data_IF_105663947394
#
_entry.id   IF_105663947394
#
_cell.length_a   1.000
_cell.length_b   1.000
_cell.length_c   1.000
_cell.angle_alpha   90.00
_cell.angle_beta   90.00
_cell.angle_gamma   90.00
#
_symmetry.space_group_name_H-M   'P 1'
#
loop_
_entity.id
_entity.type
_entity.pdbx_description
1 polymer ?
#
# COMPACT_ATOMS: atom_id res chain seq x y z
N UNK A 1 -4.62 -2.66 -34.60
CA UNK A 1 -4.29 -3.69 -34.68
C UNK A 1 -3.51 -4.67 -33.82
N UNK A 2 -4.10 -6.02 -33.20
CA UNK A 2 -3.48 -6.47 -32.36
C UNK A 2 -3.56 -5.89 -30.70
N UNK A 3 -4.56 -6.64 -29.83
CA UNK A 3 -4.07 -6.58 -28.39
C UNK A 3 -5.40 -7.39 -28.15
N UNK A 4 -5.41 -8.70 -28.13
CA UNK A 4 -6.22 -9.84 -27.50
C UNK A 4 -5.62 -10.60 -27.66
N UNK A 5 -5.03 -10.72 -25.89
CA UNK A 5 -4.53 -11.98 -25.06
C UNK A 5 -5.73 -12.61 -23.86
N UNK A 6 -6.35 -13.39 -24.14
CA UNK A 6 -7.05 -14.01 -22.56
C UNK A 6 -6.29 -14.31 -21.63
N UNK A 7 -6.54 -13.99 -20.71
CA UNK A 7 -6.31 -14.27 -19.71
C UNK A 7 -6.91 -15.95 -18.78
N UNK A 8 -5.64 -16.87 -18.98
CA UNK A 8 -6.54 -18.14 -18.67
C UNK A 8 -6.27 -18.04 -16.89
N UNK A 9 -7.11 -18.20 -16.09
CA UNK A 9 -7.25 -18.14 -14.79
C UNK A 9 -7.05 -19.29 -14.14
N UNK A 10 -5.79 -20.12 -14.11
CA UNK A 10 -5.78 -21.49 -13.46
C UNK A 10 -5.72 -21.35 -11.72
N UNK A 11 -6.93 -21.67 -11.37
CA UNK A 11 -7.14 -21.86 -10.26
C UNK A 11 -6.46 -23.36 -9.44
N UNK A 12 -5.01 -23.73 -9.50
CA UNK A 12 -4.25 -24.38 -8.88
C UNK A 12 -4.28 -24.03 -7.17
N UNK A 13 -5.36 -24.78 -6.41
CA UNK A 13 -5.27 -24.72 -5.04
C UNK A 13 -4.53 -26.12 -4.66
N UNK A 14 -3.59 -26.31 -4.73
CA UNK A 14 -2.61 -27.44 -3.61
C UNK A 14 -2.55 -27.16 -2.54
N UNK A 15 -3.46 -27.45 -1.43
CA UNK A 15 -3.03 -27.87 -0.26
C UNK A 15 -2.26 -28.76 -0.25
N UNK A 16 -0.86 -28.25 0.17
CA UNK A 16 -0.14 -29.35 0.58
C UNK A 16 0.07 -29.87 1.97
N UNK A 17 -0.69 -30.89 2.72
CA UNK A 17 -0.36 -31.58 3.64
C UNK A 17 0.11 -32.84 3.97
N UNK A 18 1.23 -31.95 4.27
CA UNK A 18 2.46 -33.12 4.04
C UNK A 18 2.40 -34.19 5.43
N UNK A 19 1.48 -35.27 5.97
CA UNK A 19 1.45 -36.09 6.66
C UNK A 19 2.75 -36.78 6.65
N UNK A 20 3.97 -36.47 7.13
CA UNK A 20 4.87 -37.27 7.65
C UNK A 20 4.70 -37.85 8.58
N UNK A 21 4.36 -39.26 8.62
CA UNK A 21 4.67 -40.94 9.25
C UNK A 21 5.80 -41.14 9.48
N UNK A 22 6.72 -40.62 10.56
CA UNK A 22 7.64 -41.10 11.13
C UNK A 22 7.53 -41.81 12.59
N UNK A 23 8.03 -43.29 12.33
CA UNK A 23 7.90 -44.12 13.31
C UNK A 23 8.62 -43.94 14.41
N UNK A 24 7.81 -44.12 15.40
CA UNK A 24 8.50 -44.13 16.74
C UNK A 24 9.56 -44.74 17.17
N UNK A 25 10.46 -44.16 17.90
CA UNK A 25 11.30 -44.98 18.33
C UNK A 25 11.28 -44.53 20.20
N UNK A 26 11.24 -45.13 21.16
CA UNK A 26 10.96 -45.03 22.51
C UNK A 26 11.18 -44.24 23.10
N UNK A 27 11.74 -42.94 23.26
CA UNK A 27 11.82 -41.94 24.21
C UNK A 27 11.22 -40.64 23.60
N UNK A 28 11.08 -40.03 23.54
CA UNK A 28 10.66 -38.78 23.01
C UNK A 28 8.86 -38.37 23.34
N UNK A 29 8.72 -37.56 24.47
CA UNK A 29 7.84 -37.73 25.38
C UNK A 29 6.58 -36.96 24.76
N UNK A 30 5.18 -37.20 24.80
CA UNK A 30 4.19 -36.52 24.06
C UNK A 30 3.92 -34.96 24.17
N UNK A 31 4.80 -34.80 25.07
CA UNK A 31 5.43 -33.01 25.10
C UNK A 31 6.13 -32.63 24.53
N UNK A 32 7.03 -33.23 23.47
CA UNK A 32 7.75 -32.92 22.04
C UNK A 32 7.01 -32.41 20.73
N UNK A 33 5.80 -33.59 20.84
CA UNK A 33 4.89 -33.46 20.21
C UNK A 33 3.83 -32.44 19.89
N UNK A 34 3.71 -32.17 21.65
CA UNK A 34 2.66 -30.92 21.63
C UNK A 34 3.80 -29.77 21.61
N UNK A 35 4.68 -29.87 22.00
CA UNK A 35 5.44 -28.50 21.41
C UNK A 35 6.11 -28.33 20.65
N UNK A 36 6.26 -28.76 19.24
CA UNK A 36 6.35 -28.90 17.95
C UNK A 36 4.82 -28.68 17.36
N UNK A 37 4.02 -28.06 17.79
CA UNK A 37 2.61 -27.60 17.14
C UNK A 37 3.57 -26.67 17.19
N UNK A 38 4.13 -26.61 15.82
CA UNK A 38 4.76 -24.93 15.14
C UNK A 38 3.69 -23.65 15.50
N UNK A 39 4.02 -22.78 15.70
CA UNK A 39 3.23 -21.47 15.99
C UNK A 39 3.25 -21.31 14.88
N UNK A 40 2.20 -21.88 14.15
CA UNK A 40 1.34 -21.48 12.35
C UNK A 40 0.99 -20.15 12.37
N UNK A 41 2.54 -19.51 12.19
CA UNK A 41 2.59 -17.95 11.09
C UNK A 41 1.90 -17.83 10.35
N UNK A 42 1.10 -17.13 10.80
CA UNK A 42 -0.38 -16.11 9.77
C UNK A 42 0.08 -14.86 9.11
N UNK A 43 1.12 -14.52 9.49
CA UNK A 43 1.66 -13.42 8.60
C UNK A 43 2.79 -13.53 7.52
N UNK A 44 2.88 -12.85 6.47
CA UNK A 44 4.16 -12.85 5.56
C UNK A 44 5.71 -12.98 6.19
N UNK A 45 6.16 -13.21 5.39
CA UNK A 45 7.76 -13.14 6.20
C UNK A 45 8.07 -11.62 6.03
N UNK A 46 8.17 -10.69 5.17
CA UNK A 46 8.09 -9.49 4.66
C UNK A 46 6.80 -9.32 4.01
N UNK A 47 6.33 -8.21 4.41
CA UNK A 47 5.32 -6.80 3.92
C UNK A 47 5.75 -5.70 3.35
N UNK A 48 6.36 -5.65 2.04
CA UNK A 48 6.53 -4.25 1.70
C UNK A 48 5.29 -3.37 1.46
N UNK A 49 5.13 -2.29 1.53
CA UNK A 49 3.49 -0.92 1.62
C UNK A 49 4.67 0.02 0.97
N UNK A 50 4.52 0.46 -0.35
CA UNK A 50 4.51 1.52 -1.31
C UNK A 50 3.84 2.46 -1.92
N UNK A 51 3.76 3.45 -1.76
CA UNK A 51 3.12 4.52 -2.30
C UNK A 51 3.37 4.42 -4.28
N UNK A 52 2.45 4.68 -4.75
CA UNK A 52 2.73 4.90 -6.96
C UNK A 52 3.72 5.81 -6.48
N UNK A 53 4.31 5.39 -7.71
CA UNK A 53 5.51 6.78 -8.09
C UNK A 53 4.59 8.50 -8.89
N UNK A 54 5.13 8.95 -8.82
CA UNK A 54 4.26 10.46 -9.33
C UNK A 54 3.44 10.57 -9.96
N UNK A 55 2.78 11.27 -10.40
CA UNK A 55 1.44 10.72 -11.39
C UNK A 55 0.96 12.56 -11.62
N UNK A 56 0.58 12.13 -12.88
CA UNK A 56 0.19 13.53 -13.71
C UNK A 56 -0.90 14.41 -13.08
N UNK A 57 -1.18 13.64 -12.11
CA UNK A 57 -2.48 14.20 -11.02
C UNK A 57 -1.84 14.82 -9.63
N UNK A 58 -0.39 14.37 -9.58
CA UNK A 58 0.01 14.89 -8.37
C UNK A 58 1.14 16.47 -9.03
N UNK A 59 1.19 16.53 -10.07
CA UNK A 59 1.86 17.22 -10.73
C UNK A 59 0.67 18.51 -10.90
N UNK A 60 -0.48 18.08 -11.93
CA UNK A 60 -1.53 19.20 -11.79
C UNK A 60 -2.04 19.55 -10.44
N UNK A 61 -2.06 18.97 -9.11
CA UNK A 61 -2.40 19.51 -8.15
C UNK A 61 -1.40 20.41 -7.31
N UNK A 62 0.02 20.51 -7.93
CA UNK A 62 0.86 21.09 -7.37
C UNK A 62 0.73 22.37 -8.25
N UNK A 63 0.51 22.57 -9.06
CA UNK A 63 0.49 23.30 -10.29
C UNK A 63 -1.01 24.54 -10.27
N UNK A 64 -1.64 23.42 -9.68
CA UNK A 64 -2.98 24.24 -9.12
C UNK A 64 -2.90 25.03 -7.76
N UNK A 65 -2.63 24.37 -6.91
CA UNK A 65 -2.40 25.24 -5.54
C UNK A 65 -1.07 26.11 -6.04
N UNK A 66 0.09 26.07 -6.25
CA UNK A 66 0.95 27.30 -7.06
C UNK A 66 -0.12 28.52 -7.52
N UNK A 67 -0.86 28.14 -8.23
CA UNK A 67 -1.42 29.23 -9.09
C UNK A 67 -2.94 29.94 -8.37
N UNK A 68 -3.38 28.89 -7.40
CA UNK A 68 -4.49 29.43 -6.83
C UNK A 68 -5.38 29.29 -7.41
N UNK A 69 -6.00 28.11 -8.16
CA UNK A 69 -6.64 27.52 -8.95
C UNK A 69 -7.86 26.57 -7.93
N UNK A 70 -9.36 26.68 -7.90
CA UNK A 70 -9.87 25.93 -7.47
C UNK A 70 -10.41 25.06 -7.96
N UNK A 71 -9.63 24.08 -9.13
CA UNK A 71 -9.58 22.56 -9.32
C UNK A 71 -8.08 22.18 -9.93
N UNK A 72 -7.88 21.01 -9.82
CA UNK A 72 -7.09 20.22 -10.85
C UNK A 72 -7.27 20.57 -12.11
N UNK A 73 -6.45 20.63 -12.65
CA UNK A 73 -6.81 20.61 -14.16
C UNK A 73 -6.12 18.98 -14.82
N UNK A 74 -7.36 18.17 -15.09
CA UNK A 74 -7.05 17.23 -15.41
C UNK A 74 -8.79 16.21 -16.09
N UNK A 75 -8.75 15.88 -16.87
CA UNK A 75 -9.48 15.51 -17.85
C UNK A 75 -9.91 13.62 -17.76
N UNK A 76 -9.43 13.15 -17.51
CA UNK A 76 -9.48 12.03 -16.78
C UNK A 76 -10.58 11.28 -15.53
N UNK A 77 -10.73 10.39 -15.40
CA UNK A 77 -11.08 10.39 -13.83
C UNK A 77 -9.50 9.58 -13.22
N UNK A 78 -9.81 9.70 -11.98
CA UNK A 78 -8.61 9.84 -11.09
C UNK A 78 -8.06 8.33 -10.88
N UNK A 79 -9.24 7.23 -11.40
CA UNK A 79 -8.51 5.79 -11.74
C UNK A 79 -7.62 5.71 -12.63
N UNK A 80 -7.62 6.75 -14.00
CA UNK A 80 -7.35 6.62 -14.45
C UNK A 80 -5.92 6.96 -15.01
N UNK A 81 -5.86 8.37 -14.54
CA UNK A 81 -4.12 9.14 -13.98
C UNK A 81 -3.42 8.28 -14.02
N UNK A 82 -2.11 8.72 -15.03
CA UNK A 82 -1.36 7.85 -15.38
C UNK A 82 -0.23 8.77 -14.24
N UNK A 83 0.73 7.73 -14.40
CA UNK A 83 2.46 8.16 -13.50
C UNK A 83 2.66 9.40 -15.22
N UNK A 84 3.38 10.50 -14.51
CA UNK A 84 4.22 11.19 -14.74
C UNK A 84 6.10 10.98 -15.25
N UNK A 85 6.59 11.20 -16.02
CA UNK A 85 8.03 10.90 -15.95
C UNK A 85 8.62 10.81 -15.32
N UNK A 86 8.55 11.73 -14.63
CA UNK A 86 9.48 11.15 -13.34
C UNK A 86 9.64 10.34 -12.15
N UNK A 87 7.42 9.84 -12.23
CA UNK A 87 7.10 8.93 -11.41
C UNK A 87 7.33 7.53 -12.19
N UNK A 88 7.56 7.37 -13.21
CA UNK A 88 7.87 6.47 -14.46
C UNK A 88 9.57 5.92 -13.65
N UNK A 89 10.35 7.15 -13.77
CA UNK A 89 11.99 6.94 -13.51
C UNK A 89 12.14 6.68 -11.42
N UNK A 90 11.34 7.28 -11.08
CA UNK A 90 11.10 6.73 -9.70
C UNK A 90 10.64 5.39 -9.25
N UNK A 91 9.58 4.18 -10.31
CA UNK A 91 9.08 3.01 -9.80
C UNK A 91 10.15 2.54 -11.08
N UNK A 92 11.26 2.82 -11.56
CA UNK A 92 12.32 2.13 -12.16
C UNK A 92 13.36 2.07 -11.30
N UNK A 93 13.84 2.83 -10.58
CA UNK A 93 14.76 2.75 -9.61
C UNK A 93 14.29 2.27 -8.43
N UNK A 94 12.77 2.13 -8.17
CA UNK A 94 12.72 1.47 -6.87
C UNK A 94 13.05 -0.36 -7.41
N UNK A 95 12.00 -0.57 -8.59
CA UNK A 95 12.59 -1.94 -9.39
C UNK A 95 13.86 -2.20 -9.42
N UNK A 96 14.69 -1.66 -9.69
CA UNK A 96 16.83 -1.71 -9.28
C UNK A 96 16.76 -2.53 -7.87
N UNK A 97 16.16 -1.43 -7.14
CA UNK A 97 16.55 -1.47 -5.73
C UNK A 97 15.75 -3.21 -5.38
N UNK A 98 14.52 -3.58 -5.49
CA UNK A 98 14.04 -4.38 -5.40
C UNK A 98 14.72 -5.74 -6.17
N UNK A 99 15.39 -5.63 -7.32
CA UNK A 99 16.37 -6.33 -7.82
C UNK A 99 17.97 -6.89 -7.37
N UNK A 100 18.12 -6.30 -6.63
CA UNK A 100 19.58 -6.14 -6.38
C UNK A 100 19.69 -6.79 -4.77
N UNK A 101 18.42 -7.02 -4.13
CA UNK A 101 18.10 -7.21 -2.66
C UNK A 101 18.19 -9.09 -3.01
N UNK A 102 18.71 -9.56 -1.81
CA UNK A 102 18.99 -11.34 -1.71
C UNK A 102 17.64 -11.76 -1.79
N UNK A 103 17.54 -13.00 -2.30
CA UNK A 103 16.26 -13.99 -3.31
C UNK A 103 15.19 -13.75 -1.86
N UNK A 104 15.76 -14.20 -0.95
CA UNK A 104 15.08 -14.39 0.30
C UNK A 104 14.11 -13.12 0.75
N UNK A 105 14.76 -11.77 0.11
CA UNK A 105 13.83 -10.90 0.24
C UNK A 105 13.37 -10.19 -0.60
N UNK A 106 13.47 -10.13 -2.15
CA UNK A 106 12.74 -10.34 -3.14
C UNK A 106 10.77 -10.45 -2.69
N UNK A 107 9.91 -9.47 -3.16
CA UNK A 107 8.34 -9.99 -3.46
C UNK A 107 8.16 -11.32 -4.40
N UNK A 108 7.36 -12.13 -3.87
CA UNK A 108 6.46 -12.84 -4.86
C UNK A 108 5.18 -12.85 -5.20
N UNK A 109 4.66 -11.79 -4.29
CA UNK A 109 3.39 -11.68 -4.09
C UNK A 109 3.44 -10.27 -4.34
N UNK A 110 2.84 -9.52 -5.99
CA UNK A 110 2.27 -8.33 -5.93
C UNK A 110 0.72 -7.78 -5.66
N UNK A 111 0.58 -7.25 -4.68
CA UNK A 111 -1.22 -6.62 -4.96
C UNK A 111 -1.13 -5.29 -4.91
N UNK A 112 -1.78 -4.66 -6.00
CA UNK A 112 -1.74 -3.32 -6.50
C UNK A 112 -3.04 -3.07 -6.34
N UNK A 113 -3.19 -1.83 -6.08
CA UNK A 113 -4.34 -0.67 -6.42
C UNK A 113 -5.01 -1.15 -7.72
N UNK A 114 -6.31 -0.95 -8.33
CA UNK A 114 -7.07 -0.45 -9.53
C UNK A 114 -6.74 0.27 -10.52
N UNK A 115 -5.71 1.52 -10.00
CA UNK A 115 -5.99 2.56 -9.84
C UNK A 115 -4.32 2.89 -11.02
N UNK A 116 -4.86 3.64 -12.13
CA UNK A 116 -3.95 3.56 -12.74
C UNK A 116 -1.95 3.35 -12.99
N UNK A 117 -2.17 4.98 -12.12
CA UNK A 117 -0.82 5.35 -11.71
C UNK A 117 0.22 3.91 -10.76
N UNK A 118 -0.71 3.19 -9.62
CA UNK A 118 -0.63 1.91 -9.16
C UNK A 118 -0.42 0.73 -10.02
N UNK A 119 -0.78 0.38 -10.63
CA UNK A 119 -0.77 -0.94 -11.61
C UNK A 119 0.52 -0.62 -12.32
N UNK A 120 0.47 1.05 -12.96
CA UNK A 120 2.09 1.09 -13.41
C UNK A 120 3.32 1.14 -12.79
N UNK A 121 3.26 1.71 -11.72
CA UNK A 121 4.18 1.23 -10.73
C UNK A 121 4.63 0.37 -10.36
N UNK A 122 3.70 -1.03 -10.10
CA UNK A 122 3.83 -2.17 -9.63
C UNK A 122 4.49 -2.80 -11.31
N UNK A 123 4.03 -2.80 -12.10
CA UNK A 123 4.65 -3.52 -13.23
C UNK A 123 5.86 -3.13 -13.61
N UNK A 124 6.29 -1.58 -13.33
CA UNK A 124 7.67 -1.66 -13.39
C UNK A 124 8.67 -1.81 -12.50
N UNK A 125 8.46 -1.95 -11.29
CA UNK A 125 9.03 -2.48 -10.26
C UNK A 125 9.35 -4.09 -10.80
N UNK A 126 8.11 -4.64 -11.00
CA UNK A 126 8.83 -5.97 -11.69
C UNK A 126 9.20 -6.12 -12.64
N UNK A 127 9.39 -5.77 -13.64
CA UNK A 127 9.92 -5.51 -14.96
C UNK A 127 11.38 -5.50 -14.41
N UNK A 128 11.56 -4.15 -13.91
CA UNK A 128 13.27 -4.07 -13.51
C UNK A 128 13.83 -4.35 -12.80
N UNK A 129 13.17 -4.81 -12.01
CA UNK A 129 13.50 -5.82 -10.84
C UNK A 129 13.91 -7.73 -11.43
N UNK A 130 13.57 -7.61 -12.80
CA UNK A 130 14.15 -9.02 -13.35
C UNK A 130 13.05 -9.83 -12.67
N UNK A 131 11.88 -9.97 -12.25
CA UNK A 131 11.09 -10.87 -11.84
C UNK A 131 10.35 -11.60 -13.06
N UNK A 132 10.83 -12.78 -13.11
CA UNK A 132 9.82 -13.47 -14.23
C UNK A 132 8.71 -13.84 -14.18
N UNK A 133 8.25 -13.70 -15.27
CA UNK A 133 6.67 -13.80 -14.73
C UNK A 133 5.80 -15.35 -14.23
N UNK A 134 6.74 -16.15 -14.03
CA UNK A 134 6.69 -17.56 -13.23
C UNK A 134 7.19 -17.40 -11.74
N UNK A 135 8.03 -16.43 -11.60
CA UNK A 135 8.64 -16.02 -10.14
C UNK A 135 7.65 -15.54 -9.47
N UNK A 136 6.78 -14.67 -9.63
CA UNK A 136 5.62 -13.48 -9.05
C UNK A 136 4.53 -13.82 -9.25
N UNK A 137 3.43 -13.45 -8.18
CA UNK A 137 1.85 -13.35 -8.69
C UNK A 137 1.53 -12.02 -8.49
N UNK A 138 0.82 -11.24 -9.66
CA UNK A 138 0.30 -9.93 -9.55
C UNK A 138 -0.96 -10.07 -9.15
N UNK A 139 -1.61 -9.03 -8.75
CA UNK A 139 -2.83 -9.21 -8.22
C UNK A 139 -3.24 -7.90 -8.10
N UNK A 140 -4.62 -7.48 -8.60
CA UNK A 140 -5.63 -6.35 -8.77
C UNK A 140 -6.42 -6.44 -7.65
N UNK A 141 -6.32 -5.54 -6.36
CA UNK A 141 -7.32 -5.80 -5.33
C UNK A 141 -8.03 -4.31 -5.08
N UNK A 142 -9.13 -3.86 -5.34
CA UNK A 142 -9.76 -2.87 -5.06
C UNK A 142 -9.59 -2.01 -3.74
N UNK A 143 -9.76 -2.94 -2.47
CA UNK A 143 -9.23 -3.34 -0.94
C UNK A 143 -8.10 -1.84 -1.24
N UNK A 144 -7.21 -1.65 -2.28
CA UNK A 144 -6.07 -0.80 -1.96
C UNK A 144 -6.58 0.62 -2.64
N UNK A 145 -7.37 0.75 -3.16
CA UNK A 145 -7.70 2.08 -4.13
C UNK A 145 -7.57 2.86 -3.15
N UNK A 146 -6.95 4.34 -3.97
CA UNK A 146 -7.32 5.48 -2.92
C UNK A 146 -8.61 6.10 -1.99
N UNK A 147 -8.41 6.62 -1.41
CA UNK A 147 -9.74 7.00 -0.50
C UNK A 147 -10.46 8.06 -1.35
N UNK A 148 -11.51 7.49 -1.65
CA UNK A 148 -12.96 8.81 -2.34
C UNK A 148 -13.07 9.63 -1.81
N UNK A 149 -12.77 11.02 -2.48
CA UNK A 149 -13.43 12.17 -2.50
C UNK A 149 -14.82 12.79 -2.36
N UNK A 150 -15.48 12.19 -3.28
CA UNK A 150 -16.88 12.32 -3.78
C UNK A 150 -16.67 13.23 -4.93
N UNK A 151 -18.16 14.21 -3.70
CA UNK A 151 -18.23 15.41 -4.60
C UNK A 151 -16.92 16.84 -4.37
N UNK A 152 -16.10 15.98 -3.62
CA UNK A 152 -14.37 17.07 -3.18
C UNK A 152 -13.39 16.89 -4.17
N UNK A 153 -13.79 15.75 -5.23
CA UNK A 153 -12.41 15.32 -6.16
C UNK A 153 -12.13 16.24 -6.85
N UNK A 154 -10.86 16.36 -7.08
CA UNK A 154 -10.45 17.17 -7.66
C UNK A 154 -10.23 18.71 -7.17
N UNK A 155 -10.96 19.31 -6.50
CA UNK A 155 -10.79 20.66 -5.42
C UNK A 155 -9.50 20.83 -5.13
N UNK A 156 -8.98 21.74 -5.17
CA UNK A 156 -8.36 22.13 -3.81
C UNK A 156 -8.88 23.01 -2.84
N UNK A 157 -8.53 23.05 -1.51
CA UNK A 157 -9.07 23.52 -0.45
C UNK A 157 -9.65 24.89 -0.94
N UNK A 158 -8.97 25.75 -1.72
CA UNK A 158 -9.59 27.23 -2.09
C UNK A 158 -10.99 26.70 -2.55
N UNK A 159 -11.05 25.59 -3.64
CA UNK A 159 -12.37 25.40 -4.30
C UNK A 159 -13.42 24.32 -3.35
N UNK A 160 -12.99 23.98 -2.64
CA UNK A 160 -13.85 23.30 -1.55
C UNK A 160 -14.36 24.56 -0.84
N UNK A 161 -13.53 25.50 -0.29
CA UNK A 161 -13.89 26.30 0.32
C UNK A 161 -15.04 27.18 -0.09
N UNK A 162 -14.69 27.17 -1.51
CA UNK A 162 -15.64 28.46 -1.97
C UNK A 162 -17.33 27.68 -2.73
N UNK A 163 -17.27 26.22 -3.21
CA UNK A 163 -18.06 25.59 -3.64
C UNK A 163 -18.58 24.76 -2.92
N UNK A 164 -18.16 24.62 -1.65
CA UNK A 164 -18.65 23.22 -0.74
C UNK A 164 -18.22 23.99 0.88
N UNK A 165 -18.94 24.99 0.89
CA UNK A 165 -18.49 25.73 2.23
C UNK A 165 -18.65 24.48 3.57
N UNK A 166 -20.05 24.00 3.45
CA UNK A 166 -20.52 23.60 4.53
C UNK A 166 -19.55 21.97 4.95
N UNK A 167 -18.91 21.38 3.48
CA UNK A 167 -17.71 20.81 3.74
C UNK A 167 -16.60 20.49 4.33
N UNK A 168 -16.29 21.75 4.44
CA UNK A 168 -15.18 22.59 4.69
C UNK A 168 -15.54 22.55 6.32
N UNK A 169 -16.32 23.14 6.84
CA UNK A 169 -17.05 23.04 8.04
C UNK A 169 -17.31 22.13 8.84
N UNK A 170 -18.11 21.06 8.05
CA UNK A 170 -18.07 19.41 8.57
C UNK A 170 -16.65 18.86 8.86
N UNK A 171 -15.54 19.14 7.73
CA UNK A 171 -14.20 18.55 8.44
C UNK A 171 -13.65 19.24 9.01
N UNK A 172 -13.85 20.61 9.55
CA UNK A 172 -13.83 20.85 10.50
C UNK A 172 -14.03 20.89 12.23
N UNK A 173 -14.85 20.55 12.29
CA UNK A 173 -16.30 20.07 13.46
C UNK A 173 -15.41 18.68 13.35
N UNK A 174 -15.48 17.44 12.43
CA UNK A 174 -15.68 15.97 12.54
C UNK A 174 -13.96 15.72 12.84
N UNK A 175 -13.13 16.49 12.06
CA UNK A 175 -12.10 15.95 11.81
C UNK A 175 -11.67 15.49 10.77
N UNK A 176 -10.55 15.17 10.48
CA UNK A 176 -9.71 14.23 8.90
C UNK A 176 -9.99 12.84 8.95
N UNK A 177 -10.37 12.04 10.32
CA UNK A 177 -10.07 10.86 10.40
C UNK A 177 -11.69 10.58 10.50
N UNK A 178 -12.34 11.33 10.95
CA UNK A 178 -14.29 11.14 10.73
C UNK A 178 -15.21 11.45 9.61
N UNK A 179 -14.59 12.85 9.23
CA UNK A 179 -15.15 13.75 7.69
C UNK A 179 -15.41 12.45 6.66
N UNK A 180 -16.54 12.33 6.18
CA UNK A 180 -16.95 11.73 5.10
C UNK A 180 -17.55 12.68 3.85
N UNK A 181 -17.23 12.95 2.67
CA UNK A 181 -17.57 13.87 1.92
C UNK A 181 -18.55 12.96 1.66
N UNK A 182 -19.85 13.49 0.69
CA UNK A 182 -20.94 12.82 -0.21
C UNK A 182 -20.29 12.22 -1.33
N UNK A 183 -20.70 10.87 -1.24
CA UNK A 183 -20.04 10.16 -2.37
C UNK A 183 -18.59 9.92 -2.21
N UNK A 184 -17.82 10.18 -1.08
CA UNK A 184 -16.53 9.90 -0.84
C UNK A 184 -16.58 8.60 0.70
N UNK A 185 -15.55 8.48 1.56
CA UNK A 185 -14.73 7.91 2.15
C UNK A 185 -14.28 8.71 3.20
N UNK A 186 -14.66 8.46 4.74
CA UNK A 186 -13.62 9.18 5.54
C UNK A 186 -12.50 7.87 5.75
N UNK A 187 -11.64 8.27 6.93
CA UNK A 187 -10.59 7.39 7.29
C UNK A 187 -10.83 6.05 7.74
N UNK A 188 -12.16 6.18 8.11
CA UNK A 188 -12.75 4.99 9.12
C UNK A 188 -13.35 3.92 7.87
N UNK A 189 -14.26 4.32 7.11
CA UNK A 189 -14.07 3.58 5.68
C UNK A 189 -12.87 2.87 5.11
N UNK A 190 -11.94 4.02 5.19
CA UNK A 190 -10.54 2.74 4.23
C UNK A 190 -10.20 2.01 5.01
N UNK A 191 -9.79 2.45 6.85
CA UNK A 191 -9.41 1.26 7.45
C UNK A 191 -10.39 0.38 7.69
N UNK A 192 -12.33 0.42 7.70
CA UNK A 192 -12.51 -0.48 7.53
C UNK A 192 -12.53 -2.17 6.38
N UNK A 193 -12.45 -1.81 5.13
CA UNK A 193 -11.89 -2.15 4.33
C UNK A 193 -10.38 -2.82 3.91
N UNK A 194 -9.47 -1.95 4.47
CA UNK A 194 -7.93 -2.88 4.55
C UNK A 194 -8.14 -3.69 5.94
N UNK A 195 -8.84 -3.55 6.88
CA UNK A 195 -9.05 -4.49 8.13
C UNK A 195 -9.50 -6.14 7.08
N UNK A 196 -10.33 -5.69 6.00
CA UNK A 196 -10.67 -7.18 5.58
C UNK A 196 -9.06 -7.84 4.57
N UNK A 197 -8.51 -6.66 4.13
CA UNK A 197 -7.44 -6.86 3.02
C UNK A 197 -6.40 -7.89 4.06
N UNK A 198 -5.91 -7.30 5.36
CA UNK A 198 -4.95 -7.87 6.80
C UNK A 198 -5.78 -9.21 6.78
N UNK A 199 -6.78 -9.16 6.82
CA UNK A 199 -7.15 -10.75 7.24
C UNK A 199 -7.08 -11.60 6.02
N UNK A 200 -7.02 -10.99 4.53
CA UNK A 200 -6.46 -11.87 3.73
C UNK A 200 -5.43 -12.31 3.29
N UNK A 201 -4.29 -11.20 3.94
CA UNK A 201 -3.11 -11.24 3.98
C UNK A 201 -2.22 -12.37 5.00
N UNK A 202 -3.31 -12.59 6.47
CA UNK A 202 -2.85 -13.70 7.37
C UNK A 202 -3.37 -14.96 6.95
N UNK A 203 -4.55 -15.49 5.79
CA UNK A 203 -4.75 -16.60 5.72
C UNK A 203 -4.49 -16.96 4.28
N UNK A 204 -3.56 -15.82 3.11
CA UNK A 204 -3.49 -16.80 2.15
C UNK A 204 -2.02 -16.23 1.85
N UNK A 205 -1.66 -15.32 2.42
CA UNK A 205 0.28 -14.93 2.40
C UNK A 205 1.09 -14.69 3.29
N UNK A 206 0.24 -16.05 4.14
CA UNK A 206 1.59 -16.78 5.15
C UNK A 206 2.64 -17.03 4.59
N UNK A 207 3.95 -16.89 5.45
CA UNK A 207 5.27 -17.07 5.34
C UNK A 207 5.88 -16.26 3.39
N UNK A 208 5.32 -15.75 2.91
CA UNK A 208 5.33 -15.09 1.56
C UNK A 208 5.85 -13.68 1.96
N UNK A 209 6.66 -13.58 0.96
CA UNK A 209 7.07 -11.68 0.74
C UNK A 209 6.20 -10.57 0.09
N UNK A 210 5.39 -10.31 0.35
CA UNK A 210 4.19 -9.44 -0.25
C UNK A 210 4.83 -8.23 -0.36
N UNK A 211 4.65 -7.79 -1.66
CA UNK A 211 4.80 -6.17 -2.16
C UNK A 211 3.16 -6.05 -1.87
N UNK A 212 2.95 -4.23 -1.60
CA UNK A 212 1.33 -3.57 -2.44
C UNK A 212 2.12 -2.68 -2.51
N UNK A 213 1.08 -2.38 -3.46
CA UNK A 213 1.54 -0.79 -4.15
C UNK A 213 -0.22 0.18 -4.32
N UNK A 214 0.10 0.82 -3.32
CA UNK A 214 -0.93 1.92 -3.13
C UNK A 214 -0.83 3.39 -3.06
N UNK A 215 -1.37 3.91 -2.31
CA UNK A 215 -1.62 5.40 -2.35
C UNK A 215 -1.23 5.65 -0.91
N UNK A 216 -1.60 7.26 -0.61
CA UNK A 216 -1.08 7.97 0.91
C UNK A 216 -1.98 7.16 2.12
N UNK A 217 -3.44 7.70 1.72
CA UNK A 217 -4.12 7.13 3.14
C UNK A 217 -4.14 5.44 3.43
N UNK A 218 -3.87 4.92 2.14
CA UNK A 218 -3.93 3.52 2.50
C UNK A 218 -2.71 3.17 3.42
N UNK A 219 -1.23 3.37 2.99
CA UNK A 219 -0.31 3.42 3.54
C UNK A 219 -0.52 3.58 5.18
N UNK A 220 -0.92 4.95 5.33
CA UNK A 220 -1.22 5.59 6.74
C UNK A 220 -2.41 4.56 7.79
N UNK A 221 -3.44 3.96 7.09
CA UNK A 221 -4.50 3.33 7.47
C UNK A 221 -3.54 1.60 7.48
N UNK A 222 -3.28 1.57 6.50
CA UNK A 222 -2.25 0.11 7.18
C UNK A 222 -1.91 -0.06 8.59
N UNK A 223 -1.17 1.09 8.93
CA UNK A 223 0.06 1.56 9.71
C UNK A 223 -0.68 1.52 10.79
N UNK A 224 -2.39 2.75 11.26
CA UNK A 224 -2.91 2.30 11.74
C UNK A 224 -3.39 0.65 12.83
N UNK A 225 -3.62 0.15 11.00
CA UNK A 225 -4.07 -1.60 11.54
C UNK A 225 -3.02 -2.44 11.99
N UNK A 226 -1.95 -1.90 11.65
CA UNK A 226 -0.80 -3.08 11.86
C UNK A 226 -0.04 -2.63 12.98
N UNK A 227 0.44 -1.12 13.40
CA UNK A 227 0.77 -1.14 14.74
C UNK A 227 0.06 -0.43 15.90
N UNK A 228 -1.47 -0.98 15.84
CA UNK A 228 -2.59 -0.56 16.51
C UNK A 228 -2.43 0.81 17.54
N UNK A 229 -2.50 1.76 16.26
CA UNK A 229 -2.00 2.94 16.53
C UNK A 229 -3.59 3.78 17.13
N UNK A 230 -3.39 4.91 17.96
CA UNK A 230 -5.25 5.29 18.36
C UNK A 230 -4.89 6.29 16.98
N UNK A 231 -5.98 7.25 16.92
CA UNK A 231 -6.36 8.42 16.06
C UNK A 231 -5.26 9.13 15.96
N UNK A 232 -4.93 9.50 17.15
CA UNK A 232 -4.08 10.93 17.67
C UNK A 232 -2.93 10.54 16.77
N UNK A 233 -2.34 9.50 17.95
CA UNK A 233 -0.97 9.10 17.30
C UNK A 233 -0.82 9.52 15.20
N UNK A 234 -1.90 8.45 14.49
CA UNK A 234 -1.70 8.63 13.46
C UNK A 234 -2.24 9.88 12.67
N UNK A 235 -3.06 10.66 13.46
CA UNK A 235 -2.95 12.15 12.80
C UNK A 235 -2.31 12.89 12.84
N UNK A 236 -0.90 12.62 13.84
CA UNK A 236 0.22 12.92 14.44
C UNK A 236 1.56 12.57 13.50
N UNK A 237 1.88 11.55 13.39
CA UNK A 237 2.49 11.16 11.67
C UNK A 237 2.21 11.69 10.32
N UNK A 238 0.84 11.71 10.02
CA UNK A 238 0.09 12.30 9.05
C UNK A 238 0.71 13.78 8.79
N UNK A 239 0.63 14.94 9.99
CA UNK A 239 1.48 15.97 9.83
C UNK A 239 2.12 16.16 9.92
N UNK A 240 3.20 14.90 10.38
CA UNK A 240 4.67 15.52 10.35
C UNK A 240 5.44 15.14 9.35
N UNK A 241 4.62 13.87 8.57
CA UNK A 241 5.36 13.08 7.51
C UNK A 241 4.31 13.27 6.16
N UNK A 242 4.90 13.55 5.34
CA UNK A 242 4.71 13.65 4.01
C UNK A 242 4.88 12.82 3.47
N UNK A 243 4.03 11.33 2.91
CA UNK A 243 4.31 9.71 2.19
C UNK A 243 5.10 9.91 0.83
N UNK A 244 6.08 9.67 0.68
CA UNK A 244 7.16 10.42 -0.65
C UNK A 244 6.56 9.34 -1.71
N UNK A 245 6.31 9.31 -2.90
CA UNK A 245 5.98 8.69 -3.90
C UNK A 245 7.58 7.35 -3.90
N UNK A 246 6.65 6.45 -4.47
CA UNK A 246 7.41 5.34 -4.63
C UNK A 246 8.58 5.31 -3.39
N UNK A 247 8.26 5.96 -1.80
CA UNK A 247 8.68 5.16 -0.78
C UNK A 247 7.92 3.86 -0.15
N UNK A 248 8.84 3.69 0.61
CA UNK A 248 9.12 1.61 0.95
C UNK A 248 8.54 1.85 2.86
N UNK A 249 7.27 1.52 2.99
CA UNK A 249 7.12 0.34 4.70
C UNK A 249 7.20 -0.48 4.39
N UNK A 250 8.24 -0.71 5.12
CA UNK A 250 8.78 -2.47 5.59
C UNK A 250 8.26 -2.99 6.90
N UNK A 251 7.63 -4.27 6.68
CA UNK A 251 7.35 -5.14 8.08
C UNK A 251 7.92 -6.51 7.64
N UNK A 252 8.32 -7.07 8.91
CA UNK A 252 9.00 -8.39 8.97
C UNK A 252 8.14 -9.01 9.70
N UNK A 253 8.08 -10.11 9.61
CA UNK A 253 7.29 -11.09 10.46
C UNK A 253 8.84 -11.12 12.10
N UNK A 254 8.05 -11.13 13.09
CA UNK A 254 8.46 -10.85 14.31
C UNK A 254 7.48 -12.41 15.31
N UNK A 255 8.88 -13.60 15.68
CA UNK A 255 8.02 -14.72 16.09
C UNK A 255 7.74 -14.28 17.45
N UNK A 256 8.49 -13.30 18.17
CA UNK A 256 8.17 -13.07 19.53
C UNK A 256 7.20 -12.47 19.90
N UNK A 257 6.41 -11.41 19.02
CA UNK A 257 5.08 -10.77 19.47
C UNK A 257 3.82 -11.70 19.20
N UNK A 258 3.32 -12.19 20.03
CA UNK A 258 2.20 -12.94 20.49
C UNK A 258 2.10 -14.09 20.04
N UNK A 259 1.50 -15.06 20.26
CA UNK A 259 1.71 -16.56 20.13
C UNK A 259 2.33 -16.99 18.67
N UNK A 260 1.32 -16.54 17.53
CA UNK A 260 1.37 -16.67 15.97
C UNK A 260 2.44 -15.51 15.63
N UNK A 261 3.14 -14.45 16.14
CA UNK A 261 3.67 -13.87 15.68
C UNK A 261 3.34 -12.81 15.35
N UNK A 262 3.68 -11.53 15.15
CA UNK A 262 3.49 -10.13 14.56
C UNK A 262 3.96 -9.69 13.28
N UNK A 263 3.75 -8.29 12.49
CA UNK A 263 4.56 -7.88 11.72
C UNK A 263 5.02 -6.51 12.71
N UNK A 264 6.87 -6.39 12.67
CA UNK A 264 7.01 -5.24 12.84
C UNK A 264 7.47 -4.47 11.87
N UNK A 265 7.30 -3.19 12.21
CA UNK A 265 7.96 -2.28 11.36
C UNK A 265 9.36 -2.07 11.40
N UNK A 266 9.60 -1.92 10.10
CA UNK A 266 11.19 -1.88 10.23
C UNK A 266 11.94 -0.55 9.27
N UNK A 267 10.78 -0.39 8.44
CA UNK A 267 11.37 0.79 7.77
C UNK A 267 9.95 2.30 7.16
N UNK A 268 9.87 3.00 7.24
CA UNK A 268 8.92 3.71 7.41
C UNK A 268 9.11 5.15 6.26
N UNK A 269 8.69 5.49 5.05
CA UNK A 269 8.75 5.89 4.16
C UNK A 269 10.39 6.20 3.72
N UNK A 270 10.85 5.13 3.32
CA UNK A 270 12.16 4.87 3.20
C UNK A 270 12.44 5.07 1.25
N UNK A 271 12.75 6.52 0.86
CA UNK A 271 13.45 7.18 -0.46
C UNK A 271 14.82 6.65 -0.67
N UNK A 272 15.77 6.01 -0.19
CA UNK A 272 17.26 5.67 -0.70
C UNK A 272 17.33 5.02 -1.88
N UNK A 273 16.75 4.12 -2.21
CA UNK A 273 16.56 3.78 -3.40
C UNK A 273 16.66 4.77 -4.88
N UNK A 274 15.92 5.55 -4.47
CA UNK A 274 15.11 7.20 -5.23
C UNK A 274 16.70 8.05 -5.46
N UNK A 275 16.86 8.35 -4.10
CA UNK A 275 18.51 8.94 -3.45
C UNK A 275 19.80 8.52 -4.60
N UNK A 276 19.93 6.81 -4.44
CA UNK A 276 20.74 6.43 -4.89
C UNK A 276 21.10 6.62 -6.41
N UNK A 277 19.63 6.31 -6.97
CA UNK A 277 19.61 6.01 -8.53
C UNK A 277 19.44 7.85 -8.99
N UNK A 278 19.86 9.04 -8.16
CA UNK A 278 19.66 9.67 -8.84
C UNK A 278 18.12 10.25 -9.37
N UNK A 279 17.22 9.85 -8.81
CA UNK A 279 15.31 9.82 -8.97
C UNK A 279 15.43 11.09 -8.00
N UNK A 280 14.55 12.00 -8.38
CA UNK A 280 13.99 13.28 -7.19
C UNK A 280 13.38 12.81 -6.71
N UNK A 281 12.83 13.06 -5.07
CA UNK A 281 11.87 12.50 -4.64
C UNK A 281 10.80 13.60 -4.68
N UNK A 282 9.86 12.98 -4.62
CA UNK A 282 8.64 13.97 -4.85
C UNK A 282 8.00 13.42 -3.53
N UNK A 283 6.59 14.04 -3.02
CA UNK A 283 5.81 14.17 -1.79
C UNK A 283 4.34 15.03 -2.35
N UNK A 284 3.21 14.62 -1.91
CA UNK A 284 2.19 15.46 -2.10
C UNK A 284 1.75 15.74 -0.80
N UNK A 285 2.15 16.97 -0.34
CA UNK A 285 1.79 17.86 0.84
C UNK A 285 -0.07 17.17 0.90
N UNK A 286 -0.11 17.15 2.16
CA UNK A 286 -2.13 17.20 2.86
C UNK A 286 -1.95 18.80 2.82
N UNK A 287 -3.11 18.90 2.01
CA UNK A 287 -3.52 20.10 1.92
C UNK A 287 -4.27 20.28 3.04
N UNK A 288 -4.20 21.29 3.91
CA UNK A 288 -5.11 21.82 5.15
C UNK A 288 -6.22 22.40 4.79
N UNK A 289 -7.06 22.05 4.47
CA UNK A 289 -8.79 22.80 4.56
C UNK A 289 -8.86 22.72 6.12
N UNK A 290 -9.02 23.95 6.78
CA UNK A 290 -9.17 23.98 8.26
C UNK A 290 -7.56 23.69 8.66
N UNK A 291 -7.27 25.10 9.53
CA UNK A 291 -6.12 25.59 10.16
C UNK A 291 -7.24 25.38 11.37
N UNK A 292 -6.47 24.04 12.50
CA UNK A 292 -5.94 24.00 13.79
C UNK A 292 -4.65 23.17 13.97
#
# INVERSE_FOLDING_TARGET
MLFGRRFHVRANYKVRTTIALHLVTPAGTLLDLILRVTKDQIWPDLLYIVRHGESAGNVAREAALEAGEHMIDIDVRDVDVPLSDLGQRQAIALGRWFGALPPEKRPNIILTSPYLRARHTAGLIAETAGMREDAYSLFVDERFREKEFGVLDRLTPLGVKNQYPDQAEFRRILGKFYHRPPGGESWCDVILRLRSATEMLSREYCAQRVLIVCHTVVVLCMRYILEHLTEEKLLAIDKKTEIANCSVTLYEHDATLGPRGNLRLKLFNFVAPLEEAGALVTSEPDVKIGAR
#
